data_IF_881384152421
#
_entry.id   IF_881384152421
#
_cell.length_a   1.000
_cell.length_b   1.000
_cell.length_c   1.000
_cell.angle_alpha   90.00
_cell.angle_beta   90.00
_cell.angle_gamma   90.00
#
_symmetry.space_group_name_H-M   'P 1'
#
loop_
_entity.id
_entity.type
_entity.pdbx_description
1 polymer ?
#
# COMPACT_ATOMS: atom_id res chain seq x y z
N UNK A 1 -30.04 9.96 -30.10
CA UNK A 1 -29.12 8.97 -30.32
C UNK A 1 -27.69 8.42 -31.49
N UNK A 2 -26.89 9.52 -30.61
CA UNK A 2 -25.94 9.21 -31.90
C UNK A 2 -25.23 7.87 -31.62
N UNK A 3 -24.38 7.07 -32.35
CA UNK A 3 -23.69 5.82 -32.10
C UNK A 3 -22.08 6.82 -32.27
N UNK A 4 -21.46 6.32 -31.20
CA UNK A 4 -20.18 6.34 -30.78
C UNK A 4 -19.36 5.96 -31.80
N UNK A 5 -18.76 6.67 -32.55
CA UNK A 5 -17.84 5.36 -33.73
C UNK A 5 -16.92 5.71 -32.70
N UNK A 6 -16.17 4.23 -32.88
CA UNK A 6 -14.72 3.85 -32.29
C UNK A 6 -13.67 4.80 -32.13
N UNK A 7 -13.61 5.53 -33.22
CA UNK A 7 -12.04 6.37 -33.83
C UNK A 7 -12.06 7.30 -32.83
N UNK A 8 -13.49 8.25 -32.23
CA UNK A 8 -13.55 8.97 -31.62
C UNK A 8 -12.64 9.20 -30.11
N UNK A 9 -12.93 7.63 -29.74
CA UNK A 9 -11.70 7.37 -28.94
C UNK A 9 -10.72 7.42 -28.54
N UNK A 10 -10.47 6.73 -29.87
CA UNK A 10 -8.83 6.68 -29.77
C UNK A 10 -8.11 7.62 -30.45
N UNK A 11 -8.40 8.80 -30.86
CA UNK A 11 -8.27 10.27 -31.18
C UNK A 11 -7.74 10.84 -29.81
N UNK A 12 -8.71 10.84 -28.99
CA UNK A 12 -8.96 11.81 -28.47
C UNK A 12 -8.27 11.18 -27.19
N UNK A 13 -7.72 9.76 -27.17
CA UNK A 13 -6.67 9.38 -25.98
C UNK A 13 -5.47 10.13 -25.90
N UNK A 14 -5.18 10.66 -27.13
CA UNK A 14 -3.16 11.18 -27.00
C UNK A 14 -3.36 12.12 -26.16
N UNK A 15 -4.30 13.07 -26.25
CA UNK A 15 -4.20 14.00 -25.28
C UNK A 15 -4.13 14.37 -23.85
N UNK A 16 -5.04 12.90 -24.03
CA UNK A 16 -5.47 12.51 -22.09
C UNK A 16 -4.05 11.91 -21.61
N UNK A 17 -2.83 10.84 -22.38
CA UNK A 17 -2.03 10.15 -22.33
C UNK A 17 -1.29 11.27 -21.90
N UNK A 18 -0.88 12.42 -22.82
CA UNK A 18 -0.38 13.90 -22.19
C UNK A 18 -0.26 14.23 -20.75
N UNK A 19 -1.63 14.62 -20.83
CA UNK A 19 -2.11 14.80 -19.30
C UNK A 19 -1.84 14.41 -18.21
N UNK A 20 -1.79 12.87 -18.59
CA UNK A 20 -1.89 11.51 -17.38
C UNK A 20 -0.17 11.98 -16.86
N UNK A 21 0.78 12.17 -18.32
CA UNK A 21 2.09 12.28 -18.10
C UNK A 21 2.66 13.49 -17.38
N UNK A 22 1.62 14.36 -17.70
CA UNK A 22 2.31 15.82 -17.10
C UNK A 22 1.98 15.88 -15.66
N UNK A 23 0.98 15.22 -15.22
CA UNK A 23 0.11 15.49 -13.75
C UNK A 23 1.30 14.41 -13.15
N UNK A 24 1.84 13.48 -13.83
CA UNK A 24 2.99 12.50 -13.00
C UNK A 24 3.70 13.31 -12.82
N UNK A 25 3.88 14.08 -13.65
CA UNK A 25 5.79 14.92 -13.43
C UNK A 25 6.81 14.16 -14.24
N UNK A 26 6.36 13.50 -15.03
CA UNK A 26 7.24 12.84 -16.31
C UNK A 26 7.62 13.53 -17.46
N UNK A 27 8.91 13.21 -17.46
CA UNK A 27 9.60 13.25 -18.98
C UNK A 27 8.90 11.77 -20.35
N UNK A 28 8.94 13.11 -21.34
CA UNK A 28 9.06 11.77 -22.15
C UNK A 28 9.75 10.65 -22.00
N UNK A 29 11.32 11.45 -21.76
CA UNK A 29 12.36 10.62 -21.80
C UNK A 29 12.84 9.47 -20.21
N UNK A 30 11.55 9.99 -19.00
CA UNK A 30 11.61 9.46 -17.90
C UNK A 30 10.75 8.48 -18.14
N UNK A 31 9.57 8.38 -18.63
CA UNK A 31 8.62 7.35 -19.46
C UNK A 31 9.43 6.11 -19.81
N UNK A 32 9.93 6.70 -20.68
CA UNK A 32 10.43 5.40 -21.77
C UNK A 32 11.60 4.89 -21.06
N UNK A 33 12.31 5.27 -20.06
CA UNK A 33 12.99 4.37 -19.20
C UNK A 33 12.51 3.37 -17.99
N UNK A 34 11.09 3.99 -17.77
CA UNK A 34 10.25 2.98 -17.09
C UNK A 34 9.43 2.16 -17.73
N UNK A 35 8.71 2.69 -19.23
CA UNK A 35 8.24 1.58 -19.95
C UNK A 35 8.93 0.68 -20.87
N UNK A 36 9.77 1.27 -21.29
CA UNK A 36 11.00 0.69 -22.53
C UNK A 36 10.15 1.31 -23.96
N UNK A 37 9.48 2.27 -23.86
CA UNK A 37 8.81 2.26 -25.16
C UNK A 37 9.43 4.15 -25.50
N UNK A 38 10.08 4.07 -26.64
CA UNK A 38 11.02 4.92 -27.31
C UNK A 38 10.31 6.52 -27.52
N UNK A 39 10.70 7.42 -26.69
CA UNK A 39 10.44 8.48 -26.92
C UNK A 39 9.77 9.12 -27.72
N UNK A 40 9.60 8.90 -28.85
CA UNK A 40 9.38 9.43 -30.39
C UNK A 40 8.67 8.60 -30.61
N UNK A 41 8.15 7.25 -30.49
CA UNK A 41 6.46 6.56 -30.11
C UNK A 41 5.79 7.42 -29.13
N UNK A 42 5.84 7.25 -27.81
CA UNK A 42 5.32 8.20 -27.04
C UNK A 42 4.63 9.24 -27.34
N UNK A 43 5.64 10.51 -27.87
CA UNK A 43 5.54 11.44 -28.76
C UNK A 43 3.74 11.90 -29.63
N UNK A 44 4.53 10.54 -30.29
CA UNK A 44 3.71 10.50 -31.53
C UNK A 44 2.38 9.69 -31.10
N UNK A 45 2.21 9.14 -30.09
CA UNK A 45 0.90 8.63 -29.25
C UNK A 45 0.08 9.37 -28.89
N UNK A 46 1.04 10.84 -27.80
CA UNK A 46 0.75 12.12 -27.44
C UNK A 46 0.20 12.76 -28.43
N UNK A 47 0.36 12.93 -29.75
CA UNK A 47 -0.10 14.05 -30.49
C UNK A 47 -1.31 13.62 -31.25
N UNK A 48 -1.78 11.69 -31.07
CA UNK A 48 -2.62 11.43 -31.64
C UNK A 48 -1.75 10.84 -33.53
N UNK A 49 -0.67 11.03 -33.78
CA UNK A 49 0.05 11.01 -35.01
C UNK A 49 0.04 9.06 -34.88
N UNK A 50 0.22 8.63 -33.72
CA UNK A 50 -0.04 7.02 -33.66
C UNK A 50 -1.12 6.15 -32.79
N UNK A 51 -1.91 5.31 -33.57
CA UNK A 51 -2.73 4.75 -32.10
C UNK A 51 -1.99 3.42 -31.48
N UNK A 52 -2.01 3.42 -30.29
CA UNK A 52 -1.06 2.92 -29.12
C UNK A 52 -1.91 1.35 -29.10
N UNK A 53 -1.07 0.34 -29.09
CA UNK A 53 -1.73 -1.06 -28.92
C UNK A 53 -2.19 -1.02 -27.62
N UNK A 54 -3.10 -1.94 -27.11
CA UNK A 54 -3.93 -2.38 -26.15
C UNK A 54 -2.88 -2.37 -25.17
N UNK A 55 -1.79 -2.55 -25.26
CA UNK A 55 -1.17 -3.65 -24.47
C UNK A 55 0.25 -2.36 -23.72
N UNK A 56 0.59 -0.93 -24.83
CA UNK A 56 0.89 0.43 -24.78
C UNK A 56 -0.01 0.77 -23.77
N UNK A 57 -1.28 0.93 -24.15
CA UNK A 57 -2.10 2.08 -23.17
C UNK A 57 -2.32 1.41 -21.98
N UNK A 58 -1.86 -0.04 -21.38
CA UNK A 58 -2.37 -0.62 -19.92
C UNK A 58 -0.62 -0.14 -19.30
N UNK A 59 0.12 -0.85 -20.49
CA UNK A 59 1.69 -0.08 -19.42
C UNK A 59 1.65 1.71 -19.11
N UNK A 60 1.23 2.10 -20.22
CA UNK A 60 1.14 3.66 -20.10
C UNK A 60 0.07 3.74 -18.32
N UNK A 61 -0.99 3.37 -18.68
CA UNK A 61 -2.21 3.62 -17.56
C UNK A 61 -1.37 3.11 -16.20
N UNK A 62 -0.70 2.33 -16.08
CA UNK A 62 -0.06 1.63 -14.87
C UNK A 62 1.13 2.45 -14.57
N UNK A 63 1.78 3.30 -15.65
CA UNK A 63 2.65 4.13 -15.04
C UNK A 63 2.53 5.08 -14.44
N UNK A 64 1.29 5.46 -15.38
CA UNK A 64 0.70 6.82 -14.30
C UNK A 64 -0.40 6.28 -13.70
N UNK A 65 -0.40 5.84 -13.19
CA UNK A 65 -1.42 5.43 -11.65
C UNK A 65 -2.99 5.95 -12.45
N UNK A 66 -3.52 5.66 -13.59
CA UNK A 66 -4.79 5.52 -14.30
C UNK A 66 -5.66 4.61 -14.69
N UNK A 67 -6.58 4.99 -14.82
CA UNK A 67 -7.75 4.11 -15.02
C UNK A 67 -7.71 3.96 -16.53
N UNK A 68 -8.01 2.87 -16.92
CA UNK A 68 -7.86 2.72 -18.38
C UNK A 68 -9.77 3.44 -19.30
N UNK A 69 -10.30 3.71 -18.37
CA UNK A 69 -11.80 3.74 -18.61
C UNK A 69 -11.40 5.74 -18.68
N UNK A 70 -10.78 6.49 -17.47
CA UNK A 70 -10.39 7.90 -18.08
C UNK A 70 -9.04 7.91 -19.42
N UNK A 71 -8.46 7.19 -19.87
CA UNK A 71 -7.39 7.21 -20.85
C UNK A 71 -8.99 7.18 -21.82
N UNK A 72 -9.83 5.98 -22.20
CA UNK A 72 -10.84 5.96 -22.94
C UNK A 72 -11.91 7.74 -22.78
N UNK A 73 -12.08 7.89 -21.85
CA UNK A 73 -12.87 9.32 -21.72
C UNK A 73 -14.24 8.89 -21.80
N UNK A 74 -14.35 7.42 -20.90
CA UNK A 74 -15.48 6.95 -20.26
C UNK A 74 -16.11 7.21 -18.43
N UNK A 75 -14.86 8.18 -17.90
CA UNK A 75 -14.46 8.79 -16.92
C UNK A 75 -13.84 10.18 -16.85
N UNK A 76 -14.41 11.03 -15.64
CA UNK A 76 -13.56 12.70 -15.83
C UNK A 76 -12.20 12.03 -15.22
N UNK A 77 -11.45 12.80 -14.97
CA UNK A 77 -9.93 13.36 -15.23
C UNK A 77 -9.78 12.57 -13.42
N UNK A 78 -8.88 11.88 -13.13
CA UNK A 78 -8.48 11.81 -12.20
C UNK A 78 -8.04 13.40 -11.38
N UNK A 79 -8.67 13.99 -10.20
CA UNK A 79 -8.16 15.00 -10.23
C UNK A 79 -6.63 14.84 -9.15
N UNK A 80 -6.12 16.03 -9.37
CA UNK A 80 -5.03 15.83 -8.58
C UNK A 80 -5.11 15.44 -6.78
N UNK A 81 -4.47 14.50 -5.71
CA UNK A 81 -5.16 14.47 -4.75
C UNK A 81 -5.05 15.88 -4.05
N UNK A 82 -6.21 16.56 -4.23
CA UNK A 82 -6.69 17.45 -3.47
C UNK A 82 -6.75 16.73 -1.89
N UNK A 83 -6.66 17.70 -0.79
CA UNK A 83 -6.71 16.58 0.61
C UNK A 83 -8.14 15.92 0.23
N UNK A 84 -7.82 14.77 0.62
CA UNK A 84 -9.03 13.51 -0.27
C UNK A 84 -10.25 13.87 0.36
N UNK A 85 -10.80 14.06 -1.24
CA UNK A 85 -12.61 14.32 -1.00
C UNK A 85 -13.20 13.41 0.42
N UNK A 86 -13.45 14.29 1.16
CA UNK A 86 -14.24 13.91 2.67
C UNK A 86 -15.22 13.37 2.21
N UNK A 87 -15.69 11.99 2.26
CA UNK A 87 -16.72 11.43 1.62
C UNK A 87 -17.22 11.24 3.58
N UNK A 88 -18.14 12.42 3.49
CA UNK A 88 -19.07 11.87 5.13
C UNK A 88 -20.17 11.23 5.07
N UNK A 89 -19.84 9.62 5.28
CA UNK A 89 -20.85 8.86 5.19
C UNK A 89 -20.51 8.30 6.91
N UNK A 90 -21.73 8.02 7.56
CA UNK A 90 -21.71 7.46 8.78
C UNK A 90 -21.14 7.82 9.86
N UNK A 91 -20.60 9.29 9.87
CA UNK A 91 -19.73 10.32 10.34
C UNK A 91 -18.72 10.28 10.86
N UNK A 92 -18.18 9.13 9.86
CA UNK A 92 -16.53 9.34 9.59
C UNK A 92 -15.43 9.92 8.54
N UNK A 93 -14.48 10.50 8.29
CA UNK A 93 -13.87 11.17 7.39
C UNK A 93 -13.40 9.82 6.66
N UNK A 94 -12.74 9.89 5.29
CA UNK A 94 -11.89 8.52 4.76
C UNK A 94 -11.06 9.08 3.71
N UNK A 95 -10.08 8.92 3.98
CA UNK A 95 -9.30 9.34 3.10
C UNK A 95 -8.31 7.99 2.66
N UNK A 96 -8.63 8.20 0.87
CA UNK A 96 -7.79 6.76 0.02
C UNK A 96 -6.56 7.35 -0.13
N UNK A 97 -6.04 5.99 0.09
CA UNK A 97 -4.23 6.54 -0.11
C UNK A 97 -3.88 5.80 -1.39
N UNK A 98 -4.58 5.31 -1.85
CA UNK A 98 -4.10 3.94 -2.97
C UNK A 98 -5.61 4.44 -4.03
N UNK A 99 -4.43 5.32 -5.29
CA UNK A 99 -5.85 5.45 -6.38
C UNK A 99 -5.98 4.58 -7.50
N UNK A 100 -5.68 3.78 -7.39
CA UNK A 100 -6.04 2.75 -8.50
C UNK A 100 -6.71 1.85 -8.67
N UNK A 101 -7.45 0.96 -9.09
CA UNK A 101 -8.42 -0.08 -9.45
C UNK A 101 -7.91 -1.60 -9.30
N UNK A 102 -8.34 -2.39 -7.90
CA UNK A 102 -7.91 -3.36 -8.27
C UNK A 102 -6.66 -3.89 -7.46
N UNK A 103 -6.69 -4.95 -6.72
CA UNK A 103 -5.70 -5.00 -5.48
C UNK A 103 -5.83 -4.54 -4.28
N UNK A 104 -4.84 -4.52 -3.59
CA UNK A 104 -5.31 -4.10 -2.15
C UNK A 104 -5.47 -2.03 -2.04
N UNK A 105 -6.50 -2.00 -1.76
CA UNK A 105 -6.56 -0.84 -1.44
C UNK A 105 -6.76 -0.18 0.47
N UNK A 106 -5.77 0.83 0.33
CA UNK A 106 -5.43 1.57 1.48
C UNK A 106 -6.00 2.51 2.03
N UNK A 107 -6.90 3.04 3.45
CA UNK A 107 -7.55 4.07 3.22
C UNK A 107 -7.08 4.70 4.84
N UNK A 108 -7.36 6.20 5.00
CA UNK A 108 -6.75 6.35 6.60
C UNK A 108 -8.58 6.80 6.80
N UNK A 109 -8.69 6.48 8.06
CA UNK A 109 -10.22 6.81 8.68
C UNK A 109 -10.15 7.61 10.00
N UNK A 110 -10.70 8.59 9.52
CA UNK A 110 -11.14 9.67 10.90
C UNK A 110 -12.33 9.53 11.47
N UNK A 111 -12.62 9.15 12.88
CA UNK A 111 -14.00 9.17 13.12
C UNK A 111 -13.67 10.33 14.45
N UNK A 112 -14.51 11.04 14.33
CA UNK A 112 -14.60 12.52 14.89
C UNK A 112 -14.46 12.11 16.61
N UNK A 113 -14.39 13.28 17.30
CA UNK A 113 -14.21 13.29 19.09
C UNK A 113 -15.56 13.33 19.23
N UNK A 114 -16.02 12.27 20.31
CA UNK A 114 -17.99 12.32 20.71
C UNK A 114 -17.68 12.51 22.03
N UNK A 115 -18.82 12.76 22.47
CA UNK A 115 -19.49 13.29 23.81
C UNK A 115 -19.16 12.64 24.96
N UNK A 116 -19.73 11.39 24.29
CA UNK A 116 -20.42 9.92 25.24
C UNK A 116 -20.01 9.27 24.00
N UNK A 117 -20.04 8.03 24.84
CA UNK A 117 -19.61 6.77 24.65
C UNK A 117 -20.59 5.97 23.63
N UNK A 118 -20.33 5.70 22.70
CA UNK A 118 -21.35 5.48 21.78
C UNK A 118 -21.62 3.90 22.23
N UNK A 119 -22.96 3.92 21.26
CA UNK A 119 -23.41 2.29 21.14
C UNK A 119 -22.52 1.24 20.78
N UNK A 120 -23.10 0.19 20.53
CA UNK A 120 -22.47 -0.71 19.88
C UNK A 120 -22.24 -0.52 18.21
N UNK A 121 -21.34 -0.37 17.52
CA UNK A 121 -21.70 0.42 16.09
C UNK A 121 -22.64 -1.32 15.51
N UNK A 122 -23.25 -0.36 14.45
CA UNK A 122 -24.18 -0.89 13.42
C UNK A 122 -22.56 -1.98 12.40
N UNK A 123 -22.83 -3.32 12.19
CA UNK A 123 -22.27 -4.28 11.37
C UNK A 123 -22.70 -4.80 10.24
N UNK A 124 -21.37 -4.94 9.19
CA UNK A 124 -21.97 -5.45 8.13
C UNK A 124 -20.83 -6.24 7.67
N UNK A 125 -21.20 -7.41 6.91
CA UNK A 125 -20.47 -8.33 6.15
C UNK A 125 -20.75 -8.51 4.76
N UNK A 126 -19.41 -9.01 3.92
CA UNK A 126 -18.55 -8.81 2.43
C UNK A 126 -17.72 -9.79 2.56
N UNK A 127 -17.34 -9.83 1.52
CA UNK A 127 -16.31 -10.68 0.67
C UNK A 127 -15.44 -9.83 0.87
N UNK A 128 -14.22 -10.70 1.33
CA UNK A 128 -12.55 -9.61 1.82
C UNK A 128 -12.34 -10.14 2.81
N UNK A 129 -11.09 -9.44 2.84
CA UNK A 129 -10.25 -9.28 4.18
C UNK A 129 -9.87 -7.97 4.50
N UNK A 130 -9.53 -7.95 6.08
CA UNK A 130 -9.67 -6.65 6.23
C UNK A 130 -8.57 -6.73 7.34
N UNK A 131 -6.93 -5.80 7.22
CA UNK A 131 -6.55 -5.26 8.21
C UNK A 131 -6.08 -4.21 8.53
N UNK A 132 -6.17 -3.29 10.07
CA UNK A 132 -6.55 -2.62 10.52
C UNK A 132 -5.70 -2.15 11.19
N UNK A 133 -4.81 -0.78 11.66
CA UNK A 133 -3.99 -0.58 12.51
C UNK A 133 -4.60 1.41 13.26
N UNK A 134 -4.41 0.87 14.29
CA UNK A 134 -4.93 2.11 15.21
C UNK A 134 -3.98 2.99 15.39
N UNK A 135 -3.92 4.42 14.60
CA UNK A 135 -2.87 5.69 14.26
C UNK A 135 -3.20 6.21 15.74
N UNK A 136 -4.10 6.33 16.15
CA UNK A 136 -4.10 7.61 17.41
C UNK A 136 -5.46 7.50 17.97
N UNK A 137 -5.91 7.08 19.17
CA UNK A 137 -7.32 7.14 20.42
C UNK A 137 -7.38 5.96 20.68
N UNK A 138 -8.82 5.20 20.84
CA UNK A 138 -8.99 4.03 21.06
C UNK A 138 -10.23 3.58 20.05
N UNK A 139 -9.89 2.43 19.22
CA UNK A 139 -11.12 1.95 18.33
C UNK A 139 -11.70 1.26 19.05
N UNK A 140 -13.12 0.80 18.69
CA UNK A 140 -14.16 -0.17 19.36
C UNK A 140 -14.43 -0.76 18.16
N UNK A 141 -13.84 -2.07 18.00
CA UNK A 141 -14.42 -3.14 16.90
C UNK A 141 -15.05 -3.83 17.25
N UNK A 142 -16.51 -4.09 16.98
CA UNK A 142 -17.60 -5.25 17.24
C UNK A 142 -17.55 -6.30 15.90
N UNK A 143 -16.71 -7.50 16.21
CA UNK A 143 -16.41 -8.20 15.36
C UNK A 143 -17.57 -9.45 15.78
N UNK A 144 -18.76 -10.02 15.13
CA UNK A 144 -19.08 -11.18 15.78
C UNK A 144 -19.96 -10.55 17.07
N UNK A 145 -20.28 -11.68 17.81
CA UNK A 145 -20.29 -11.20 19.47
C UNK A 145 -19.17 -10.56 20.53
N UNK A 146 -18.43 -10.44 19.82
CA UNK A 146 -16.93 -9.89 20.77
C UNK A 146 -16.91 -8.53 20.35
N UNK A 147 -16.85 -7.57 21.11
CA UNK A 147 -16.51 -6.14 21.31
C UNK A 147 -14.87 -5.77 21.61
N UNK A 148 -14.01 -5.73 20.87
CA UNK A 148 -12.49 -4.93 20.81
C UNK A 148 -12.38 -4.46 21.04
N UNK A 149 -11.61 -3.41 22.08
CA UNK A 149 -10.82 -2.00 22.26
C UNK A 149 -9.82 -2.52 21.76
N UNK A 150 -9.03 -1.32 20.56
CA UNK A 150 -7.59 -1.47 20.11
C UNK A 150 -7.07 0.12 20.49
N UNK A 151 -5.86 0.22 21.05
CA UNK A 151 -5.54 1.23 21.15
C UNK A 151 -4.27 1.40 19.83
N UNK A 152 -3.97 3.17 20.17
CA UNK A 152 -2.41 3.12 18.76
C UNK A 152 -1.65 2.10 19.20
N UNK A 153 -1.44 1.58 17.96
CA UNK A 153 -0.64 0.78 17.59
C UNK A 153 -0.73 -0.67 17.72
N UNK A 154 -1.97 -1.13 17.76
CA UNK A 154 -3.20 -2.37 17.85
C UNK A 154 -2.85 -2.50 16.72
N UNK A 155 -3.60 -3.88 16.10
CA UNK A 155 -3.38 -4.56 14.97
C UNK A 155 -4.70 -5.11 14.75
N UNK A 156 -5.48 -5.12 14.10
CA UNK A 156 -6.42 -6.38 13.77
C UNK A 156 -6.62 -7.24 12.49
N UNK A 157 -6.82 -8.11 12.18
CA UNK A 157 -6.86 -8.77 10.68
C UNK A 157 -7.75 -10.14 10.99
N UNK A 158 -8.56 -9.65 9.86
CA UNK A 158 -10.20 -10.68 10.09
C UNK A 158 -10.62 -10.26 8.87
N UNK A 159 -11.60 -11.61 9.20
CA UNK A 159 -12.37 -12.38 7.40
C UNK A 159 -13.88 -11.37 7.60
N UNK A 160 -13.75 -10.69 6.79
CA UNK A 160 -15.14 -9.85 6.71
C UNK A 160 -16.22 -10.63 6.24
N UNK A 161 -16.38 -11.92 5.91
CA UNK A 161 -17.59 -12.30 6.13
C UNK A 161 -18.17 -12.74 7.63
N UNK A 162 -17.46 -12.34 8.72
CA UNK A 162 -17.70 -12.11 9.95
C UNK A 162 -18.41 -10.57 10.10
N UNK A 163 -19.57 -10.70 10.84
CA UNK A 163 -20.21 -9.13 10.75
C UNK A 163 -19.68 -8.25 11.64
N UNK A 164 -18.63 -7.30 10.94
CA UNK A 164 -18.10 -5.89 11.43
C UNK A 164 -18.51 -4.80 11.84
N UNK A 165 -18.06 -3.70 12.71
CA UNK A 165 -18.38 -2.44 12.67
C UNK A 165 -17.29 -1.57 13.48
N UNK A 166 -17.25 -0.50 13.43
CA UNK A 166 -16.47 0.29 13.98
C UNK A 166 -16.48 1.17 14.53
N UNK A 167 -16.34 1.94 15.85
CA UNK A 167 -16.98 3.07 16.50
C UNK A 167 -15.69 3.56 17.28
N UNK A 168 -16.22 5.02 18.03
CA UNK A 168 -15.39 5.55 19.09
C UNK A 168 -15.23 4.99 20.24
N UNK A 169 -14.36 4.07 21.05
CA UNK A 169 -14.26 4.05 22.24
C UNK A 169 -14.49 4.58 23.43
N UNK A 170 -14.45 5.71 23.70
CA UNK A 170 -14.61 6.80 24.29
C UNK A 170 -14.79 8.17 23.59
N UNK A 171 -14.98 9.08 25.59
CA UNK A 171 -14.95 10.36 25.05
C UNK A 171 -14.32 11.52 24.54
N UNK A 172 -14.25 12.07 24.15
CA UNK A 172 -13.19 13.33 24.46
C UNK A 172 -11.76 13.48 23.09
N UNK A 173 -11.70 12.31 22.52
CA UNK A 173 -10.39 12.46 21.35
C UNK A 173 -11.06 11.81 20.46
N UNK A 174 -10.94 12.01 19.41
CA UNK A 174 -10.74 11.82 17.91
C UNK A 174 -9.81 9.99 17.71
N UNK A 175 -10.58 9.45 16.26
CA UNK A 175 -9.83 8.40 16.51
C UNK A 175 -9.35 8.09 14.79
N UNK A 176 -8.23 7.96 14.67
CA UNK A 176 -7.39 7.56 13.38
C UNK A 176 -7.18 6.01 13.35
N UNK A 177 -7.56 5.45 12.34
CA UNK A 177 -6.72 4.26 11.47
C UNK A 177 -6.72 3.96 9.95
N UNK A 178 -5.37 3.37 10.25
CA UNK A 178 -5.40 2.66 8.51
C UNK A 178 -5.61 1.37 8.44
N UNK A 179 -6.42 1.22 6.93
CA UNK A 179 -7.78 0.06 7.12
C UNK A 179 -7.02 -0.49 5.45
N UNK A 180 -6.49 -1.88 5.17
CA UNK A 180 -6.49 -2.00 4.34
C UNK A 180 -7.22 -3.52 3.47
N UNK A 181 -8.01 -3.11 2.56
CA UNK A 181 -8.49 -4.50 2.21
C UNK A 181 -8.79 -4.24 0.98
N UNK A 182 -9.28 -5.90 0.62
CA UNK A 182 -9.03 -6.06 -0.81
C UNK A 182 -10.17 -7.04 -1.27
N UNK A 183 -11.09 -6.42 -2.63
CA UNK A 183 -12.28 -6.77 -2.66
C UNK A 183 -12.34 -7.80 -3.37
N UNK A 184 -11.49 -8.36 -3.28
CA UNK A 184 -11.06 -10.15 -3.89
C UNK A 184 -10.89 -11.10 -2.86
N UNK A 185 -10.88 -10.87 -1.54
CA UNK A 185 -9.73 -11.57 -0.52
C UNK A 185 -8.25 -11.69 -0.43
N UNK A 186 -8.16 -10.51 -0.85
CA UNK A 186 -6.49 -10.11 -1.08
C UNK A 186 -6.13 -10.46 0.20
N UNK A 187 -5.29 -11.19 0.61
CA UNK A 187 -4.59 -11.07 2.45
C UNK A 187 -2.91 -10.09 2.06
N UNK A 188 -2.68 -9.09 3.13
CA UNK A 188 -1.83 -8.29 3.43
C UNK A 188 -0.18 -9.40 3.58
N UNK A 189 0.00 -9.76 2.54
CA UNK A 189 1.50 -10.76 3.05
C UNK A 189 2.26 -9.95 3.16
N UNK A 190 3.37 -10.41 4.07
CA UNK A 190 4.24 -9.91 4.49
C UNK A 190 5.30 -10.02 3.28
N UNK A 191 6.50 -8.76 3.05
CA UNK A 191 7.38 -8.89 1.76
C UNK A 191 8.65 -9.73 2.05
N UNK A 192 8.55 -10.14 3.66
CA UNK A 192 9.58 -10.18 4.09
C UNK A 192 10.02 -11.83 4.44
N UNK A 193 10.73 -12.82 3.69
CA UNK A 193 11.09 -13.53 3.95
C UNK A 193 11.12 -14.46 5.51
N UNK A 194 10.43 -15.30 5.89
CA UNK A 194 10.39 -15.87 7.76
C UNK A 194 12.20 -15.74 7.86
N UNK A 195 12.48 -15.00 8.55
CA UNK A 195 14.07 -15.21 9.52
C UNK A 195 13.86 -16.63 10.04
N UNK A 196 15.03 -17.37 9.10
CA UNK A 196 14.85 -18.36 9.80
C UNK A 196 14.97 -18.36 11.22
N UNK A 197 14.12 -19.28 11.47
CA UNK A 197 14.80 -19.32 13.35
C UNK A 197 15.75 -19.64 13.70
N UNK A 198 16.22 -19.39 15.01
CA UNK A 198 17.69 -19.81 15.26
C UNK A 198 17.13 -21.39 15.55
N UNK A 199 17.92 -22.28 14.74
CA UNK A 199 17.90 -23.64 14.49
C UNK A 199 18.35 -24.13 15.79
N UNK A 200 16.87 -25.08 16.00
CA UNK A 200 17.03 -25.92 17.02
C UNK A 200 17.57 -27.13 17.08
N UNK A 201 19.42 -26.35 17.51
CA UNK A 201 19.99 -27.62 17.63
C UNK A 201 19.22 -28.41 18.52
N UNK A 202 18.98 -30.01 17.76
CA UNK A 202 18.84 -30.90 17.86
C UNK A 202 19.42 -31.82 19.40
N UNK A 203 19.29 -31.92 20.21
CA UNK A 203 20.19 -32.68 21.12
C UNK A 203 21.08 -33.49 20.69
N UNK A 204 22.67 -33.10 20.82
CA UNK A 204 23.40 -34.52 20.50
C UNK A 204 23.09 -34.68 22.10
N UNK A 205 22.62 -36.03 22.27
CA UNK A 205 22.83 -37.20 22.77
C UNK A 205 24.40 -37.20 23.65
N UNK A 206 24.62 -36.42 24.87
CA UNK A 206 25.99 -36.69 25.70
C UNK A 206 26.55 -37.85 26.27
N UNK A 207 27.68 -38.27 25.94
CA UNK A 207 28.36 -39.56 26.54
C UNK A 207 28.20 -39.19 27.97
N UNK A 208 27.97 -40.41 28.66
CA UNK A 208 28.50 -40.49 30.22
C UNK A 208 29.76 -39.90 30.36
N UNK A 209 29.23 -39.08 32.27
CA UNK A 209 30.76 -38.87 32.53
C UNK A 209 31.71 -40.17 33.02
N UNK A 210 33.54 -39.80 32.98
CA UNK A 210 34.23 -40.48 33.67
C UNK A 210 35.02 -39.34 34.37
N UNK A 211 35.25 -39.42 35.33
CA UNK A 211 35.96 -38.97 36.52
C UNK A 211 37.28 -37.95 36.20
N UNK A 212 37.66 -37.51 37.09
CA UNK A 212 38.98 -37.24 37.64
C UNK A 212 39.62 -35.81 37.46
N UNK A 213 40.25 -34.99 38.12
CA UNK A 213 41.54 -34.48 37.94
C UNK A 213 42.02 -33.29 37.54
N UNK A 214 42.25 -32.10 37.82
CA UNK A 214 43.31 -31.23 37.94
C UNK A 214 43.08 -29.80 37.32
N UNK A 215 43.62 -29.21 38.75
CA UNK A 215 43.43 -27.55 38.90
C UNK A 215 44.60 -26.97 38.06
N UNK A 216 44.74 -25.46 38.56
CA UNK A 216 44.46 -24.76 37.44
C UNK A 216 45.86 -23.62 36.75
N UNK A 217 45.71 -23.20 35.95
CA UNK A 217 46.49 -21.69 35.69
C UNK A 217 45.82 -20.89 34.89
N UNK A 218 45.86 -19.28 35.94
CA UNK A 218 45.49 -18.02 34.79
C UNK A 218 46.24 -17.55 33.19
N UNK A 219 45.55 -17.16 32.77
CA UNK A 219 46.67 -15.51 32.59
C UNK A 219 46.04 -14.87 31.24
N UNK A 220 46.07 -13.59 31.68
CA UNK A 220 45.96 -12.52 29.75
C UNK A 220 45.08 -12.06 29.31
N UNK A 221 44.35 -10.81 29.14
CA UNK A 221 44.46 -10.16 28.44
C UNK A 221 45.61 -9.58 27.48
N UNK A 222 44.95 -8.44 26.38
CA UNK A 222 44.08 -7.59 25.94
C UNK A 222 44.28 -6.69 24.19
N UNK A 223 43.42 -6.12 24.25
CA UNK A 223 43.83 -5.00 22.90
C UNK A 223 43.14 -5.43 21.72
N UNK A 224 42.13 -4.64 21.08
CA UNK A 224 42.09 -3.45 20.64
C UNK A 224 42.11 -3.19 19.06
N UNK A 225 41.29 -2.88 18.18
CA UNK A 225 40.99 -1.84 17.40
C UNK A 225 40.87 -2.10 15.95
N UNK A 226 40.64 -1.51 15.13
CA UNK A 226 39.37 -0.71 14.75
C UNK A 226 38.52 -0.87 13.20
N UNK A 227 37.45 -0.37 13.76
CA UNK A 227 36.50 0.17 12.14
C UNK A 227 37.18 1.28 10.75
N UNK A 228 37.03 0.72 9.40
CA UNK A 228 36.52 1.71 8.82
C UNK A 228 35.19 1.83 8.27
N UNK A 229 34.72 3.00 8.30
CA UNK A 229 33.91 3.68 7.40
C UNK A 229 33.90 3.37 5.66
N UNK A 230 32.32 3.07 5.32
CA UNK A 230 32.22 3.28 3.74
C UNK A 230 30.94 3.87 3.37
N UNK A 231 30.77 5.17 3.02
CA UNK A 231 30.04 6.44 2.28
C UNK A 231 30.00 5.65 0.96
N UNK A 232 28.98 6.38 0.68
CA UNK A 232 28.09 6.71 -0.51
C UNK A 232 28.40 6.09 -1.90
N UNK A 233 27.25 5.33 -3.04
CA UNK A 233 27.02 5.68 -3.76
C UNK A 233 26.34 5.38 -4.30
N UNK A 234 24.88 6.28 -5.26
CA UNK A 234 24.23 5.95 -6.27
C UNK A 234 23.48 6.90 -6.66
N UNK A 235 24.28 7.11 -8.10
CA UNK A 235 23.12 8.49 -9.15
C UNK A 235 24.21 8.24 -10.28
N UNK A 236 23.41 7.45 -10.99
CA UNK A 236 23.60 6.55 -12.14
C UNK A 236 22.07 7.04 -13.16
N UNK A 237 21.53 8.32 -13.90
CA UNK A 237 21.07 7.43 -15.04
C UNK A 237 21.29 8.81 -16.26
N UNK A 238 22.19 8.89 -16.76
CA UNK A 238 22.47 10.03 -18.03
C UNK A 238 22.80 9.25 -19.09
N UNK A 239 22.30 9.40 -19.77
CA UNK A 239 23.25 9.25 -21.55
C UNK A 239 22.65 7.75 -22.19
N UNK A 240 21.58 8.29 -23.25
CA UNK A 240 22.35 7.56 -24.39
C UNK A 240 21.44 8.51 -25.32
N UNK A 241 22.07 8.92 -26.87
CA UNK A 241 21.45 9.81 -27.84
C UNK A 241 20.35 9.30 -28.57
#
# INVERSE_FOLDING_TARGET
MTSGHPDGTTAAMGPRLRAARERHGSTLAGVSCATGIAPSTLSRIETGRRKPTLEVVLRLAEEYGVSLDYLAGTVPAPERPAPARRTSGDGKTVLPLTPYVGGLHAHKHVLPAVEEEPNRPRQVSHEGHEWLCVLYGRLRLALGSQDLVLAAGDVAEFDTRTPHGVANAGPGTPVEYLVLFGPQGERPRPRTPPVPGPGVHQGLSGPRPRDSTGAPTSSTAPASSPRPDSGSDHDRCSGAS
#
